data_IF_709006445210
#
_entry.id   IF_709006445210
#
_cell.length_a   1.000
_cell.length_b   1.000
_cell.length_c   1.000
_cell.angle_alpha   90.00
_cell.angle_beta   90.00
_cell.angle_gamma   90.00
#
_symmetry.space_group_name_H-M   'P 1'
#
loop_
_entity.id
_entity.type
_entity.pdbx_description
1 polymer ?
#
# COMPACT_ATOMS: atom_id res chain seq x y z
N UNK A 1 -5.58 -8.61 -12.74
CA UNK A 1 -5.79 -7.30 -12.48
C UNK A 1 -4.56 -6.72 -12.14
N UNK A 2 -3.64 -6.52 -11.36
CA UNK A 2 -2.54 -5.29 -11.54
C UNK A 2 -2.04 -5.20 -12.79
N UNK A 3 -1.65 -6.45 -13.35
CA UNK A 3 -1.37 -5.94 -15.27
C UNK A 3 -2.09 -5.01 -15.45
N UNK A 4 -3.50 -4.95 -15.76
CA UNK A 4 -4.74 -4.48 -16.20
C UNK A 4 -4.70 -3.02 -15.68
N UNK A 5 -3.76 -2.57 -14.55
CA UNK A 5 -4.59 -1.03 -13.87
C UNK A 5 -2.77 -0.59 -14.11
N UNK A 6 -1.68 -1.41 -14.75
CA UNK A 6 -0.59 -0.58 -15.56
C UNK A 6 0.45 -1.26 -14.47
N UNK A 7 0.67 -2.14 -13.64
CA UNK A 7 1.62 -2.86 -13.06
C UNK A 7 2.56 -3.62 -14.04
N UNK A 8 3.74 -2.79 -13.75
CA UNK A 8 4.37 -3.70 -14.60
C UNK A 8 5.24 -4.79 -14.82
N UNK A 9 5.13 -4.99 -12.81
CA UNK A 9 5.28 -6.42 -12.52
C UNK A 9 5.30 -6.67 -11.21
N UNK A 10 4.57 -7.97 -11.06
CA UNK A 10 4.10 -8.51 -9.96
C UNK A 10 4.93 -9.46 -9.39
N UNK A 11 5.18 -9.92 -8.40
CA UNK A 11 5.95 -10.82 -7.32
C UNK A 11 5.40 -11.55 -6.22
N UNK A 12 5.97 -12.49 -5.95
CA UNK A 12 5.33 -13.08 -5.22
C UNK A 12 5.37 -12.45 -3.53
N UNK A 13 4.44 -12.67 -2.64
CA UNK A 13 4.76 -12.13 -1.58
C UNK A 13 6.06 -12.31 -0.93
N UNK A 14 6.06 -13.88 -1.15
CA UNK A 14 7.26 -14.96 -0.11
C UNK A 14 8.45 -14.76 -0.66
N UNK A 15 8.57 -13.35 -1.96
CA UNK A 15 10.46 -13.03 -1.84
C UNK A 15 10.61 -11.53 -1.16
N UNK A 16 9.32 -10.90 -0.73
CA UNK A 16 9.43 -9.70 0.36
C UNK A 16 9.50 -10.34 1.96
N UNK A 17 8.72 -11.39 1.94
CA UNK A 17 8.69 -11.68 3.44
C UNK A 17 9.74 -12.95 4.05
N UNK A 18 10.24 -13.29 3.05
CA UNK A 18 11.86 -14.48 3.51
C UNK A 18 12.85 -12.81 4.57
N UNK A 19 12.80 -13.72 6.14
CA UNK A 19 13.75 -13.40 6.75
C UNK A 19 15.33 -13.44 6.45
N UNK A 20 15.94 -12.06 6.55
CA UNK A 20 17.23 -12.09 5.75
C UNK A 20 18.12 -11.61 6.99
N UNK A 21 19.43 -12.30 7.40
CA UNK A 21 20.29 -11.48 8.17
C UNK A 21 21.17 -10.70 8.02
N UNK A 22 21.03 -10.54 6.55
CA UNK A 22 22.07 -8.94 6.07
C UNK A 22 21.51 -8.09 6.33
N UNK A 23 22.24 -7.19 6.78
CA UNK A 23 21.66 -5.45 7.27
C UNK A 23 21.67 -4.63 5.92
N UNK A 24 22.04 -4.94 4.75
CA UNK A 24 21.18 -4.91 3.27
C UNK A 24 21.57 -5.64 2.58
N UNK A 25 20.24 -5.03 1.37
CA UNK A 25 20.10 -6.38 0.53
C UNK A 25 20.26 -5.57 -0.64
N UNK A 26 20.62 -6.23 -2.33
CA UNK A 26 20.42 -5.66 -3.44
C UNK A 26 19.66 -4.18 -3.86
N UNK A 27 20.13 -2.80 -3.66
CA UNK A 27 19.27 -1.87 -4.36
C UNK A 27 18.29 -2.31 -5.32
N UNK A 28 16.81 -2.63 -5.23
CA UNK A 28 16.02 -2.75 -6.19
C UNK A 28 14.42 -1.20 -6.46
N UNK A 29 14.79 -0.74 -5.15
CA UNK A 29 13.51 0.33 -5.45
C UNK A 29 14.01 1.71 -5.11
N UNK A 30 13.24 2.19 -5.88
CA UNK A 30 13.31 4.24 -6.02
C UNK A 30 12.29 4.71 -5.24
N UNK A 31 11.47 3.75 -4.27
CA UNK A 31 10.81 4.34 -3.62
C UNK A 31 9.46 2.78 -3.37
N UNK A 32 9.00 3.26 -2.06
CA UNK A 32 7.61 2.19 -1.71
C UNK A 32 6.52 2.77 -1.29
N UNK A 33 5.78 2.33 -1.11
CA UNK A 33 4.09 2.28 -0.30
C UNK A 33 4.22 1.25 0.02
N UNK A 34 4.58 0.91 1.75
CA UNK A 34 4.11 -0.03 2.66
C UNK A 34 2.60 -0.29 3.47
N UNK A 35 1.62 -1.17 3.08
CA UNK A 35 0.54 -1.17 3.79
C UNK A 35 0.56 -2.66 4.93
N UNK A 36 1.54 -3.40 4.65
CA UNK A 36 2.37 -4.57 5.48
C UNK A 36 2.84 -5.03 6.75
N UNK A 37 3.59 -3.79 6.74
CA UNK A 37 4.96 -3.61 7.90
C UNK A 37 5.62 -5.03 8.18
N UNK A 38 6.14 -5.16 9.13
CA UNK A 38 7.01 -6.34 9.39
C UNK A 38 7.92 -7.20 8.85
N UNK A 39 8.25 -7.95 8.44
CA UNK A 39 9.49 -8.38 8.20
C UNK A 39 9.83 -7.75 6.58
N UNK A 40 8.37 -7.93 6.08
CA UNK A 40 8.51 -7.70 4.29
C UNK A 40 8.55 -5.65 4.65
N UNK A 41 8.08 -4.91 5.04
CA UNK A 41 9.26 -3.44 5.55
C UNK A 41 10.46 -3.66 5.87
N UNK A 42 10.68 -4.24 6.44
CA UNK A 42 12.14 -4.72 6.88
C UNK A 42 13.22 -4.67 5.63
N UNK A 43 12.43 -5.76 4.65
CA UNK A 43 12.99 -6.27 3.76
C UNK A 43 12.59 -5.21 2.37
N UNK A 44 12.37 -4.69 2.45
CA UNK A 44 11.87 -3.28 1.46
C UNK A 44 12.87 -2.07 1.36
N UNK A 45 12.95 -1.83 2.96
CA UNK A 45 13.65 -0.75 3.46
C UNK A 45 15.65 -1.19 3.46
N UNK A 46 15.55 -2.65 3.64
CA UNK A 46 17.15 -3.17 3.27
C UNK A 46 17.32 -2.90 1.49
N UNK A 47 16.63 -2.72 0.74
CA UNK A 47 16.46 -2.79 -0.72
C UNK A 47 16.03 -1.79 -1.30
N UNK A 48 15.95 -0.37 -0.77
CA UNK A 48 15.51 0.52 -1.28
C UNK A 48 16.78 0.99 -1.69
N UNK A 49 17.04 1.88 -2.99
CA UNK A 49 18.11 2.57 -3.59
C UNK A 49 18.58 4.00 -2.86
N UNK A 50 19.55 4.48 -2.77
CA UNK A 50 20.26 5.58 -2.15
C UNK A 50 19.31 6.85 -1.64
N UNK A 51 19.38 7.52 -0.88
CA UNK A 51 18.05 8.64 -0.79
C UNK A 51 16.56 7.82 -0.95
N UNK A 52 16.50 6.85 -1.04
CA UNK A 52 14.79 6.76 -1.51
C UNK A 52 14.24 6.44 -0.04
N UNK A 53 12.74 6.82 -0.41
CA UNK A 53 11.46 6.76 0.28
C UNK A 53 10.58 5.59 0.65
N UNK A 54 10.05 5.06 1.98
CA UNK A 54 8.79 4.46 2.16
C UNK A 54 7.58 4.97 2.81
N UNK A 55 7.01 5.02 2.17
CA UNK A 55 5.72 5.51 3.20
C UNK A 55 4.58 4.23 3.61
N UNK A 56 4.95 4.34 5.35
CA UNK A 56 4.54 3.07 6.10
C UNK A 56 2.72 3.62 5.96
N UNK A 57 1.98 3.21 6.07
CA UNK A 57 0.61 3.20 6.18
C UNK A 57 -0.18 1.97 6.79
N UNK A 58 -0.10 0.98 6.69
CA UNK A 58 -0.36 -0.44 7.26
C UNK A 58 0.56 -1.09 7.99
N UNK A 59 -0.21 -2.44 8.77
CA UNK A 59 0.21 -3.03 9.40
C UNK A 59 0.31 -4.76 9.40
N UNK A 60 -0.33 -5.00 8.19
CA UNK A 60 -1.29 -6.26 7.84
C UNK A 60 -0.67 -7.37 8.22
N UNK A 61 1.07 -7.12 8.19
CA UNK A 61 1.91 -8.87 8.41
C UNK A 61 2.04 -8.40 9.98
N UNK A 62 2.48 -7.58 10.25
CA UNK A 62 2.78 -6.82 12.16
C UNK A 62 3.15 -5.55 12.10
N UNK A 63 2.87 -5.04 13.54
CA UNK A 63 3.24 -4.02 13.73
C UNK A 63 4.69 -3.48 13.86
N UNK A 64 5.41 -4.63 14.28
CA UNK A 64 6.50 -4.64 14.59
C UNK A 64 8.04 -3.97 13.60
N UNK A 65 8.69 -3.76 14.10
CA UNK A 65 9.75 -3.00 12.90
C UNK A 65 11.12 -3.71 13.05
N UNK A 66 12.09 -4.77 13.25
CA UNK A 66 12.68 -5.66 13.70
C UNK A 66 14.37 -5.18 12.58
N UNK A 67 14.31 -3.64 12.79
CA UNK A 67 15.15 -3.30 11.19
C UNK A 67 16.53 -2.83 12.54
N UNK A 68 17.65 -2.44 11.85
CA UNK A 68 19.20 -1.92 11.80
C UNK A 68 18.97 -0.07 11.50
N UNK A 69 19.54 0.33 12.03
CA UNK A 69 19.88 1.89 11.87
C UNK A 69 21.21 2.02 10.24
N UNK A 70 21.35 0.83 9.66
CA UNK A 70 22.24 0.45 8.96
C UNK A 70 21.38 1.38 7.36
N UNK A 71 20.54 0.33 7.36
CA UNK A 71 20.05 1.01 5.24
C UNK A 71 19.96 2.86 5.70
N UNK A 72 19.30 3.03 7.04
CA UNK A 72 19.07 4.91 7.17
C UNK A 72 20.87 5.28 6.69
N UNK A 73 21.54 4.75 7.87
CA UNK A 73 22.91 5.61 7.50
C UNK A 73 23.96 5.64 6.46
N UNK A 74 23.63 4.56 5.60
CA UNK A 74 24.45 3.86 4.74
C UNK A 74 23.86 4.37 3.15
N UNK A 75 22.45 4.17 2.78
CA UNK A 75 21.64 5.05 1.61
C UNK A 75 21.03 5.90 1.99
N UNK A 76 20.89 6.70 3.26
CA UNK A 76 20.56 8.00 3.62
C UNK A 76 19.01 7.68 3.49
N UNK A 77 18.11 6.42 3.62
CA UNK A 77 16.66 6.22 2.84
C UNK A 77 15.86 6.54 3.95
N UNK A 78 14.67 6.74 3.66
CA UNK A 78 13.52 7.41 4.75
C UNK A 78 12.92 6.50 5.04
N UNK A 79 12.19 6.36 6.20
CA UNK A 79 11.16 5.97 7.04
C UNK A 79 9.83 7.00 7.29
N UNK A 80 8.54 7.24 5.88
CA UNK A 80 7.62 7.63 6.55
C UNK A 80 6.38 7.53 6.55
N UNK A 81 5.96 7.75 8.20
CA UNK A 81 4.47 7.28 8.48
C UNK A 81 3.47 8.12 7.83
N UNK A 82 2.39 7.37 7.87
CA UNK A 82 1.18 8.16 6.93
C UNK A 82 0.33 8.28 8.47
N UNK A 83 -0.21 9.24 8.46
CA UNK A 83 -1.25 9.73 9.52
C UNK A 83 -2.37 9.84 8.78
N UNK A 84 -3.16 9.18 8.38
CA UNK A 84 -4.38 9.28 7.73
C UNK A 84 -5.92 10.01 8.45
N UNK A 85 -5.31 9.61 9.87
CA UNK A 85 -6.35 9.93 11.14
C UNK A 85 -6.55 11.29 11.30
N UNK A 86 -5.65 11.50 12.27
CA UNK A 86 -5.39 12.90 13.27
C UNK A 86 -4.91 14.42 12.14
N UNK A 87 -4.83 13.93 11.18
CA UNK A 87 -4.62 15.31 9.83
C UNK A 87 -5.05 16.08 10.35
N UNK A 88 -4.88 17.32 9.74
CA UNK A 88 -5.79 18.93 9.96
C UNK A 88 -6.70 18.72 8.64
N UNK A 89 -8.13 19.14 8.75
CA UNK A 89 -8.75 19.20 7.91
C UNK A 89 -8.34 19.72 6.30
N UNK A 90 -7.73 20.63 6.26
CA UNK A 90 -6.95 21.63 5.59
C UNK A 90 -5.87 20.90 4.82
N UNK A 91 -5.11 20.38 5.28
CA UNK A 91 -4.29 19.33 5.07
C UNK A 91 -4.89 17.80 3.81
N UNK A 92 -5.91 17.12 4.67
CA UNK A 92 -6.47 16.38 3.76
C UNK A 92 -7.42 17.16 2.60
N UNK A 93 -8.06 18.37 3.04
CA UNK A 93 -8.54 18.97 1.37
C UNK A 93 -7.97 19.69 0.67
N UNK A 94 -6.17 19.78 0.52
CA UNK A 94 -5.45 19.84 -0.09
C UNK A 94 -4.88 18.57 -0.90
N UNK A 95 -4.98 17.57 -0.61
CA UNK A 95 -5.13 16.15 -0.70
C UNK A 95 -5.71 15.19 -1.61
N UNK A 96 -6.99 15.72 -0.83
CA UNK A 96 -8.45 15.78 -2.07
C UNK A 96 -8.67 16.24 -3.32
N UNK A 97 -8.28 17.57 -3.99
CA UNK A 97 -7.86 19.14 -4.41
C UNK A 97 -7.02 18.13 -5.28
N UNK A 98 -5.51 17.53 -4.68
CA UNK A 98 -4.71 16.65 -5.88
C UNK A 98 -5.22 15.76 -7.00
N UNK A 99 -6.21 14.76 -5.69
CA UNK A 99 -6.58 13.48 -6.36
C UNK A 99 -7.67 13.62 -7.49
N UNK A 100 -7.98 14.91 -7.33
CA UNK A 100 -9.33 15.49 -8.14
C UNK A 100 -9.02 16.40 -9.26
N UNK A 101 -7.31 16.68 -9.32
CA UNK A 101 -6.88 17.22 -10.31
C UNK A 101 -5.68 16.67 -10.84
N UNK A 102 -4.26 17.01 -10.69
CA UNK A 102 -3.09 16.37 -11.31
C UNK A 102 -2.57 15.19 -10.90
N UNK A 103 -3.39 14.76 -9.70
CA UNK A 103 -3.18 13.03 -9.38
C UNK A 103 -4.00 12.24 -9.95
N UNK A 104 -5.23 12.51 -10.74
CA UNK A 104 -6.53 12.08 -10.93
C UNK A 104 -5.79 10.83 -11.50
N UNK A 105 -6.61 9.55 -11.30
CA UNK A 105 -6.97 8.70 -11.97
C UNK A 105 -8.18 8.24 -13.11
N UNK A 106 -7.73 8.16 -14.13
CA UNK A 106 -8.88 8.27 -15.36
C UNK A 106 -9.59 7.26 -15.57
N UNK A 107 -9.37 6.37 -15.13
CA UNK A 107 -10.28 5.39 -15.06
C UNK A 107 -10.83 4.03 -13.61
N UNK A 108 -11.40 5.32 -12.89
CA UNK A 108 -11.52 4.76 -11.49
C UNK A 108 -12.85 3.35 -11.71
N UNK A 109 -13.25 3.44 -12.58
CA UNK A 109 -14.17 2.34 -12.57
C UNK A 109 -13.74 1.11 -13.02
N UNK A 110 -12.93 0.87 -13.76
CA UNK A 110 -11.77 -0.22 -13.45
C UNK A 110 -11.00 -0.95 -12.29
N UNK A 111 -11.40 -0.13 -11.42
CA UNK A 111 -10.92 -1.11 -9.40
C UNK A 111 -12.23 -1.40 -9.06
N UNK A 112 -13.60 -0.64 -9.47
CA UNK A 112 -14.68 -0.50 -8.70
C UNK A 112 -15.66 -2.10 -9.34
N UNK A 113 -16.21 -2.30 -8.16
CA UNK A 113 -17.45 -3.14 -8.56
C UNK A 113 -19.05 -2.46 -7.65
N UNK A 114 -20.04 -2.57 -8.57
CA UNK A 114 -21.31 -1.81 -8.06
C UNK A 114 -22.00 -3.09 -7.36
N UNK A 115 -22.40 -2.87 -6.40
CA UNK A 115 -23.42 -3.59 -5.71
C UNK A 115 -24.58 -3.23 -5.46
N UNK A 116 -25.76 -3.76 -5.18
CA UNK A 116 -27.15 -3.74 -4.47
C UNK A 116 -26.84 -3.99 -3.13
N UNK A 117 -27.69 -3.39 -2.31
CA UNK A 117 -28.15 -3.62 -0.59
C UNK A 117 -28.20 -5.25 -0.83
N UNK A 118 -29.05 -5.65 -1.15
CA UNK A 118 -29.09 -7.12 -1.22
C UNK A 118 -27.84 -8.10 -1.28
N UNK A 119 -26.96 -8.27 -1.91
CA UNK A 119 -26.12 -8.79 -2.30
C UNK A 119 -24.46 -8.12 -0.66
N UNK A 120 -24.70 -7.41 0.28
CA UNK A 120 -23.87 -7.06 0.76
C UNK A 120 -23.34 -7.99 1.88
N UNK A 121 -23.79 -8.77 2.13
CA UNK A 121 -23.52 -9.70 3.10
C UNK A 121 -22.81 -10.72 2.45
N UNK A 122 -23.21 -11.30 1.04
CA UNK A 122 -22.15 -11.66 0.38
C UNK A 122 -20.59 -11.65 0.24
N UNK A 123 -21.05 -10.36 -0.05
CA UNK A 123 -19.67 -8.96 -0.27
C UNK A 123 -18.44 -8.96 0.66
N UNK A 124 -19.40 -8.63 1.77
CA UNK A 124 -18.98 -8.78 3.38
C UNK A 124 -18.08 -10.06 3.74
N UNK A 125 -18.58 -11.14 3.39
CA UNK A 125 -18.15 -12.49 3.53
C UNK A 125 -16.63 -12.89 2.78
N UNK A 126 -16.82 -12.21 1.46
CA UNK A 126 -16.09 -12.59 0.52
C UNK A 126 -15.10 -11.83 0.66
N UNK A 127 -14.89 -10.11 1.35
CA UNK A 127 -13.73 -9.24 1.91
C UNK A 127 -13.30 -10.07 2.98
N UNK A 128 -14.07 -10.69 3.74
CA UNK A 128 -13.28 -11.41 5.08
C UNK A 128 -12.73 -12.52 4.78
N UNK A 129 -12.71 -13.21 4.00
CA UNK A 129 -12.21 -14.91 3.24
C UNK A 129 -11.36 -13.97 2.07
N UNK A 130 -10.80 -12.74 2.19
CA UNK A 130 -9.36 -12.08 1.08
C UNK A 130 -10.04 -12.16 -0.22
N UNK A 131 -11.06 -12.51 -0.80
CA UNK A 131 -11.61 -12.78 -2.47
C UNK A 131 -11.81 -11.98 -3.07
N UNK A 132 -11.49 -10.18 -2.54
CA UNK A 132 -11.97 -9.37 -3.52
C UNK A 132 -11.21 -8.78 -3.30
N UNK A 133 -10.95 -8.14 -4.68
CA UNK A 133 -9.99 -7.32 -5.63
C UNK A 133 -10.77 -6.41 -6.29
N UNK A 134 -9.63 -5.05 -5.98
CA UNK A 134 -10.31 -3.61 -6.40
C UNK A 134 -11.24 -3.11 -4.78
N UNK A 135 -12.20 -2.43 -5.26
CA UNK A 135 -12.93 -1.51 -4.74
C UNK A 135 -14.37 -1.96 -4.69
N UNK A 136 -15.59 -2.69 -3.75
CA UNK A 136 -16.98 -2.49 -3.52
C UNK A 136 -17.56 -1.07 -3.58
N UNK A 137 -18.50 -0.87 -4.32
CA UNK A 137 -19.13 0.31 -3.92
C UNK A 137 -20.50 -0.67 -4.04
N UNK A 138 -21.11 0.19 -2.65
CA UNK A 138 -22.60 -0.38 -2.42
C UNK A 138 -23.34 1.27 -3.06
N UNK A 139 -24.25 0.73 -3.79
CA UNK A 139 -25.51 1.29 -4.72
C UNK A 139 -26.62 1.66 -3.24
N UNK A 140 -26.97 2.51 -2.68
CA UNK A 140 -27.49 3.11 -2.03
C UNK A 140 -29.32 3.31 -2.73
N UNK A 141 -29.07 3.10 -4.11
CA UNK A 141 -30.32 3.96 -4.22
C UNK A 141 -31.21 2.40 -4.64
N UNK A 142 -32.56 2.15 -4.43
CA UNK A 142 -33.51 1.27 -4.41
C UNK A 142 -33.82 0.84 -6.44
N UNK A 143 -33.21 -0.23 -6.54
CA UNK A 143 -33.61 -0.54 -7.91
C UNK A 143 -34.93 -0.07 -8.50
#
# INVERSE_FOLDING_TARGET
FLESIGVSRVIEREELAESSSRPLLKEKWAGAIDVVGGTTLVNVLKSLKYGASVAACGLVQSPSLEATVLPFILRGINLLGVDSVEQPRAVKEGVWEKLASEWKIEDLSAICTEISFDSLQDNLDKILAGKVTGRILLNLDPS
#
